data_IF_417277792858
#
_entry.id   IF_417277792858
#
_cell.length_a   1.000
_cell.length_b   1.000
_cell.length_c   1.000
_cell.angle_alpha   90.00
_cell.angle_beta   90.00
_cell.angle_gamma   90.00
#
_symmetry.space_group_name_H-M   'P 1'
#
loop_
_entity.id
_entity.type
_entity.pdbx_description
1 polymer ?
#
# COMPACT_ATOMS: atom_id res chain seq x y z
N UNK A 1 11.21 -11.86 14.78
CA UNK A 1 10.75 -11.33 13.67
C UNK A 1 12.12 -11.16 12.60
N UNK A 2 12.02 -12.09 12.70
CA UNK A 2 13.32 -11.48 11.26
C UNK A 2 13.15 -10.27 10.29
N UNK A 3 14.08 -9.85 10.48
CA UNK A 3 14.15 -8.55 9.76
C UNK A 3 13.82 -8.26 7.73
N UNK A 4 12.80 -8.09 7.54
CA UNK A 4 12.36 -7.85 6.37
C UNK A 4 13.44 -7.32 5.47
N UNK A 5 14.20 -7.95 4.54
CA UNK A 5 15.58 -7.43 4.09
C UNK A 5 14.73 -6.41 3.12
N UNK A 6 15.13 -4.62 4.09
CA UNK A 6 15.21 -3.68 2.72
C UNK A 6 15.84 -3.21 1.40
N UNK A 7 15.38 -4.11 0.38
CA UNK A 7 16.17 -3.36 -1.03
C UNK A 7 16.40 -1.91 -1.22
N UNK A 8 17.32 -1.65 -1.48
CA UNK A 8 17.51 -0.06 -1.71
C UNK A 8 16.98 0.05 -2.73
N UNK A 9 16.29 1.39 -3.16
CA UNK A 9 15.49 2.12 -4.56
C UNK A 9 16.24 2.35 -5.42
N UNK A 10 16.11 1.86 -6.61
CA UNK A 10 17.45 2.04 -7.70
C UNK A 10 16.72 3.12 -8.90
N UNK A 11 15.39 2.87 -8.60
CA UNK A 11 14.50 3.92 -9.85
C UNK A 11 14.35 2.84 -11.25
N UNK A 12 14.70 1.72 -10.83
CA UNK A 12 14.43 0.43 -11.85
C UNK A 12 13.28 -0.48 -11.46
N UNK A 13 12.65 -0.33 -10.70
CA UNK A 13 11.28 -1.02 -9.71
C UNK A 13 10.49 -0.94 -10.52
N UNK A 14 9.54 -1.68 -10.82
CA UNK A 14 8.38 -1.80 -11.78
C UNK A 14 7.36 -0.73 -10.70
N UNK A 15 7.44 -0.83 -10.33
CA UNK A 15 6.58 0.01 -9.38
C UNK A 15 6.31 1.58 -9.86
N UNK A 16 7.42 1.95 -10.85
CA UNK A 16 7.42 3.53 -11.22
C UNK A 16 6.67 3.58 -12.20
N UNK A 17 5.97 2.22 -12.78
CA UNK A 17 5.48 2.23 -14.02
C UNK A 17 5.96 3.13 -15.08
N UNK A 18 4.61 3.61 -15.77
CA UNK A 18 5.06 4.65 -17.04
C UNK A 18 5.32 6.39 -16.59
N UNK A 19 5.33 6.57 -15.51
CA UNK A 19 5.54 7.65 -14.12
C UNK A 19 6.88 8.50 -14.56
N UNK A 20 7.83 7.81 -14.81
CA UNK A 20 9.11 8.42 -14.71
C UNK A 20 10.13 7.55 -13.64
N UNK A 21 11.53 7.55 -14.12
CA UNK A 21 12.44 7.79 -13.38
C UNK A 21 12.88 8.54 -12.22
N UNK A 22 12.88 8.38 -11.02
CA UNK A 22 13.08 9.34 -9.55
C UNK A 22 14.51 9.60 -9.96
N UNK A 23 15.33 11.23 -10.03
CA UNK A 23 16.45 11.33 -10.42
C UNK A 23 17.44 10.77 -9.01
N UNK A 24 18.66 11.29 -9.40
CA UNK A 24 19.69 10.51 -8.24
C UNK A 24 19.35 11.44 -7.15
N UNK A 25 19.50 12.67 -6.91
CA UNK A 25 19.00 13.31 -5.78
C UNK A 25 17.43 12.76 -5.48
N UNK A 26 16.79 12.51 -5.43
CA UNK A 26 15.37 12.13 -5.14
C UNK A 26 15.72 10.84 -4.38
N UNK A 27 16.33 9.62 -5.43
CA UNK A 27 16.43 8.66 -5.11
C UNK A 27 17.59 8.34 -3.61
N UNK A 28 18.64 9.12 -3.40
CA UNK A 28 18.88 10.13 -2.61
C UNK A 28 18.20 10.31 -1.05
N UNK A 29 17.27 11.16 -1.34
CA UNK A 29 16.41 11.35 -0.19
C UNK A 29 15.53 10.15 0.28
N UNK A 30 14.75 9.10 -0.80
CA UNK A 30 14.24 8.17 -0.62
C UNK A 30 15.07 6.83 0.54
N UNK A 31 16.15 6.38 -0.09
CA UNK A 31 17.28 5.30 0.54
C UNK A 31 17.99 6.13 1.63
N UNK A 32 17.93 7.72 2.22
CA UNK A 32 18.17 7.96 3.42
C UNK A 32 17.02 7.82 4.51
N UNK A 33 15.72 7.36 4.28
CA UNK A 33 14.78 6.72 5.20
C UNK A 33 14.50 5.32 5.33
N UNK A 34 15.16 4.57 5.59
CA UNK A 34 14.60 3.25 5.85
C UNK A 34 13.22 2.77 5.76
N UNK A 35 11.97 3.30 6.39
CA UNK A 35 10.44 3.43 6.57
C UNK A 35 10.05 3.48 4.90
N UNK A 36 10.71 4.61 4.18
CA UNK A 36 10.14 5.16 3.15
C UNK A 36 10.76 3.49 2.53
N UNK A 37 11.71 3.69 2.19
CA UNK A 37 12.24 1.98 1.18
C UNK A 37 11.46 1.40 2.06
N UNK A 38 11.03 0.67 3.15
CA UNK A 38 10.20 -0.47 3.05
C UNK A 38 8.46 -0.06 2.46
N UNK A 39 8.22 0.75 2.26
CA UNK A 39 7.24 1.36 2.51
C UNK A 39 6.77 1.31 0.90
N UNK A 40 7.71 1.54 0.15
CA UNK A 40 7.98 1.08 -1.40
C UNK A 40 8.49 -0.01 -2.00
N UNK A 41 9.22 -1.01 -0.63
CA UNK A 41 9.09 -2.30 -1.07
C UNK A 41 7.84 -3.13 -0.96
N UNK A 42 7.38 -2.51 -0.17
CA UNK A 42 5.40 -2.79 0.33
C UNK A 42 5.05 -3.11 -0.99
N UNK A 43 4.76 -1.35 -1.35
CA UNK A 43 4.29 -1.17 -2.29
C UNK A 43 4.50 -1.83 -3.74
N UNK A 44 5.71 -2.14 -3.85
CA UNK A 44 5.97 -3.11 -5.32
C UNK A 44 5.45 -4.76 -4.91
N UNK A 45 5.18 -5.19 -3.71
CA UNK A 45 4.87 -6.35 -3.44
C UNK A 45 3.68 -5.96 -3.55
N UNK A 46 2.72 -5.70 -3.02
CA UNK A 46 1.25 -5.42 -3.67
C UNK A 46 1.16 -5.26 -4.93
N UNK A 47 1.75 -4.83 -6.10
CA UNK A 47 2.13 -4.74 -7.38
C UNK A 47 1.97 -6.27 -7.72
N UNK A 48 3.11 -6.77 -7.55
CA UNK A 48 3.16 -8.48 -7.64
C UNK A 48 1.94 -9.37 -7.25
N UNK A 49 1.24 -8.60 -6.37
CA UNK A 49 0.35 -9.78 -5.51
C UNK A 49 -0.98 -8.91 -5.81
N UNK A 50 -1.18 -7.95 -7.27
CA UNK A 50 -2.31 -7.63 -7.86
C UNK A 50 -2.94 -6.72 -7.41
N UNK A 51 -2.65 -6.20 -5.72
CA UNK A 51 -3.05 -5.46 -4.63
C UNK A 51 -3.05 -3.97 -5.20
N UNK A 52 -1.97 -3.63 -5.90
CA UNK A 52 -1.78 -2.39 -6.88
C UNK A 52 -1.41 -2.14 -8.31
N UNK A 53 -1.44 -1.09 -8.71
CA UNK A 53 -0.87 -0.92 -9.46
C UNK A 53 0.25 -0.04 -9.80
N UNK A 54 1.25 -0.42 -10.56
CA UNK A 54 2.27 0.67 -11.23
C UNK A 54 1.69 2.18 -10.94
N UNK A 55 2.57 3.01 -10.53
CA UNK A 55 2.08 4.44 -10.05
C UNK A 55 1.97 5.13 -11.36
N UNK A 56 0.70 5.41 -11.58
CA UNK A 56 0.35 6.18 -12.96
C UNK A 56 0.21 7.17 -13.36
N UNK A 57 0.22 7.82 -14.82
CA UNK A 57 0.46 9.56 -14.84
C UNK A 57 -0.99 9.86 -14.51
N UNK A 58 -1.21 11.43 -14.75
CA UNK A 58 -1.91 11.97 -14.73
C UNK A 58 -2.32 13.21 -15.55
N UNK A 59 -2.63 12.83 -17.05
CA UNK A 59 -2.58 13.49 -17.90
C UNK A 59 -3.42 15.20 -17.67
N UNK A 60 -2.62 16.13 -17.77
CA UNK A 60 -3.09 17.64 -17.19
C UNK A 60 -2.84 18.21 -15.72
N UNK A 61 -2.37 17.37 -15.09
CA UNK A 61 -2.33 17.09 -13.35
C UNK A 61 -1.17 17.91 -12.46
N UNK A 62 -0.50 18.97 -13.28
CA UNK A 62 0.68 19.63 -12.37
C UNK A 62 1.87 19.04 -11.65
N UNK A 63 1.78 19.48 -10.65
CA UNK A 63 2.69 18.53 -9.65
C UNK A 63 1.89 17.68 -8.62
N UNK A 64 0.73 17.51 -9.06
CA UNK A 64 -0.29 15.96 -8.17
C UNK A 64 0.51 14.88 -8.30
N UNK A 65 0.43 14.43 -6.97
CA UNK A 65 0.60 12.80 -6.09
C UNK A 65 -1.14 12.55 -5.56
N UNK A 66 -1.41 11.72 -6.01
CA UNK A 66 -2.75 11.21 -5.18
C UNK A 66 -2.56 9.53 -5.33
N UNK A 67 -3.42 8.84 -4.48
CA UNK A 67 -3.48 7.94 -4.05
C UNK A 67 -5.63 7.90 -4.50
N UNK A 68 -5.44 6.64 -5.88
CA UNK A 68 -6.71 6.59 -6.30
C UNK A 68 -7.04 5.03 -5.96
N UNK A 69 -8.53 4.43 -5.59
CA UNK A 69 -8.82 3.05 -6.21
C UNK A 69 -9.23 2.97 -7.16
N UNK A 70 -8.52 1.71 -7.60
CA UNK A 70 -9.28 1.65 -9.13
C UNK A 70 -10.25 0.61 -9.25
N UNK A 71 -10.24 -0.26 -8.33
CA UNK A 71 -11.21 -1.18 -8.01
C UNK A 71 -11.35 -1.16 -6.46
N UNK A 72 -12.42 -2.44 -6.49
CA UNK A 72 -12.54 -2.54 -5.03
C UNK A 72 -11.12 -3.43 -4.31
N UNK A 73 -10.38 -3.30 -3.22
CA UNK A 73 -9.36 -4.04 -2.54
C UNK A 73 -7.87 -3.63 -3.93
N UNK A 74 -7.80 -2.62 -5.47
CA UNK A 74 -7.06 -2.33 -5.78
C UNK A 74 -6.88 -0.74 -6.18
N UNK A 75 -5.38 -0.11 -5.50
CA UNK A 75 -5.13 0.80 -5.58
C UNK A 75 -3.79 1.32 -6.42
N UNK A 76 -4.12 2.50 -6.28
CA UNK A 76 -2.67 3.18 -7.68
C UNK A 76 -1.96 4.66 -6.82
N UNK A 77 -1.06 4.76 -7.07
CA UNK A 77 -0.65 6.10 -6.93
C UNK A 77 -0.74 6.72 -7.92
N UNK A 78 -0.95 8.11 -8.47
CA UNK A 78 -0.78 8.75 -9.57
C UNK A 78 -0.39 9.69 -9.35
N UNK A 79 0.41 10.19 -10.37
CA UNK A 79 1.65 11.47 -10.22
C UNK A 79 1.39 11.77 -11.61
N UNK A 80 1.85 13.40 -11.36
CA UNK A 80 1.67 14.40 -12.83
C UNK A 80 3.14 15.17 -13.67
N UNK A 81 2.77 15.32 -14.68
CA UNK A 81 4.04 15.03 -15.73
C UNK A 81 5.67 15.92 -14.87
N UNK A 82 5.04 16.95 -14.16
CA UNK A 82 6.21 17.58 -13.43
C UNK A 82 7.01 17.45 -11.87
N UNK A 83 6.17 16.08 -11.59
CA UNK A 83 6.35 15.99 -10.17
C UNK A 83 8.33 15.54 -9.81
N UNK A 84 8.55 14.82 -10.89
CA UNK A 84 10.14 14.02 -10.28
C UNK A 84 11.12 14.88 -10.93
N UNK A 85 11.67 15.99 -10.41
CA UNK A 85 12.73 16.57 -10.70
C UNK A 85 12.72 18.15 -10.55
N UNK A 86 11.35 18.44 -10.24
CA UNK A 86 10.90 19.68 -9.73
C UNK A 86 11.88 20.05 -8.61
N UNK A 87 11.50 19.32 -7.52
CA UNK A 87 12.50 19.25 -5.96
C UNK A 87 12.31 18.03 -5.65
N UNK A 88 12.96 17.60 -5.22
CA UNK A 88 13.77 16.35 -4.24
C UNK A 88 12.46 15.82 -2.56
N UNK A 89 12.58 17.40 -2.43
CA UNK A 89 12.11 17.33 -1.17
C UNK A 89 10.47 17.60 -1.11
N UNK A 90 10.30 17.99 -1.89
CA UNK A 90 8.60 17.91 -2.14
C UNK A 90 7.82 16.82 -2.79
N UNK A 91 8.90 16.20 -3.56
CA UNK A 91 8.42 14.81 -4.39
C UNK A 91 8.48 13.86 -3.62
N UNK A 92 9.51 13.63 -2.35
CA UNK A 92 9.39 12.54 -1.43
C UNK A 92 8.29 12.98 -0.38
N UNK A 93 8.56 14.27 0.08
CA UNK A 93 7.13 13.94 0.83
C UNK A 93 6.16 13.95 0.56
N UNK A 94 5.34 14.10 -0.63
CA UNK A 94 3.90 13.68 -1.10
C UNK A 94 4.03 12.26 -1.46
N UNK A 95 5.10 12.08 -2.22
CA UNK A 95 4.88 10.12 -1.99
C UNK A 95 4.95 9.58 -0.89
N UNK A 96 5.79 10.17 0.69
CA UNK A 96 5.48 9.72 1.63
C UNK A 96 4.24 9.49 2.04
N UNK A 97 3.49 10.88 1.77
CA UNK A 97 2.30 10.97 2.32
C UNK A 97 1.26 10.21 1.45
N UNK A 98 1.19 10.09 -0.12
CA UNK A 98 0.33 8.95 -0.78
C UNK A 98 0.59 7.85 -0.23
N UNK A 99 2.02 7.54 0.12
CA UNK A 99 2.02 6.02 0.79
C UNK A 99 1.47 5.38 1.67
N UNK A 100 1.42 6.61 2.99
CA UNK A 100 0.30 6.56 3.92
C UNK A 100 -1.16 6.04 3.67
N UNK A 101 -1.58 6.86 2.45
CA UNK A 101 -2.86 6.39 1.92
C UNK A 101 -3.33 5.48 1.41
N UNK A 102 -2.30 4.97 0.90
CA UNK A 102 -1.85 2.96 0.51
C UNK A 102 -2.29 2.21 1.73
N UNK A 103 -1.27 2.57 2.45
CA UNK A 103 -1.34 1.68 3.90
C UNK A 103 -2.44 1.57 4.57
N UNK A 104 -2.67 2.54 5.00
CA UNK A 104 -3.83 2.73 5.72
C UNK A 104 -5.40 1.97 4.75
N UNK A 105 -5.77 2.24 3.86
CA UNK A 105 -6.63 1.76 3.32
C UNK A 105 -6.19 0.15 3.20
N UNK A 106 -5.18 -0.31 3.21
CA UNK A 106 -4.80 -2.00 3.12
C UNK A 106 -5.06 -2.11 4.46
N UNK A 107 -4.79 -1.56 5.25
CA UNK A 107 -5.19 -1.96 6.68
C UNK A 107 -6.55 -2.36 7.27
N UNK A 108 -7.23 -1.18 6.74
CA UNK A 108 -8.57 -1.22 7.25
C UNK A 108 -9.36 -1.95 6.26
N UNK A 109 -8.86 -2.64 4.73
CA UNK A 109 -9.31 -3.64 4.40
C UNK A 109 -9.48 -4.57 4.86
N UNK A 110 -8.36 -5.12 5.88
CA UNK A 110 -7.80 -6.36 6.64
C UNK A 110 -8.60 -6.43 7.75
N UNK A 111 -9.26 -5.20 8.71
CA UNK A 111 -9.55 -4.91 9.44
C UNK A 111 -10.77 -5.29 9.48
N UNK A 112 -11.73 -5.11 8.58
CA UNK A 112 -13.18 -4.90 7.57
C UNK A 112 -13.17 -6.57 7.45
N UNK A 113 -12.38 -7.40 6.37
CA UNK A 113 -12.40 -8.61 6.57
C UNK A 113 -12.61 -9.23 7.45
N UNK A 114 -11.97 -9.10 8.78
CA UNK A 114 -11.81 -9.58 9.65
C UNK A 114 -12.91 -9.59 10.57
N UNK A 115 -13.42 -8.51 10.51
CA UNK A 115 -14.60 -8.48 11.42
C UNK A 115 -15.92 -8.70 10.75
N UNK A 116 -15.91 -8.86 9.53
CA UNK A 116 -17.38 -9.54 8.36
C UNK A 116 -17.41 -11.35 9.09
N UNK A 117 -18.33 -11.01 9.51
CA UNK A 117 -18.33 -12.58 9.46
C UNK A 117 -18.73 -13.20 8.22
N UNK A 118 -18.08 -14.12 8.09
CA UNK A 118 -18.13 -14.72 6.25
C UNK A 118 -18.94 -15.72 6.58
N UNK A 119 -20.63 -15.52 5.89
CA UNK A 119 -21.93 -16.27 5.77
C UNK A 119 -21.24 -17.53 5.79
N UNK A 120 -20.18 -18.12 5.14
CA UNK A 120 -19.74 -19.74 4.82
C UNK A 120 -18.81 -20.09 5.70
N UNK A 121 -18.37 -19.29 6.82
CA UNK A 121 -17.63 -19.95 7.82
C UNK A 121 -18.92 -21.34 8.60
N UNK A 122 -18.55 -22.06 9.01
CA UNK A 122 -19.39 -22.61 9.70
C UNK A 122 -18.84 -21.95 11.33
N UNK A 123 -19.68 -21.61 12.24
CA UNK A 123 -19.47 -21.06 13.12
C UNK A 123 -18.72 -22.08 14.07
N UNK A 124 -17.48 -22.00 14.23
CA UNK A 124 -17.34 -22.68 15.74
C UNK A 124 -17.06 -22.52 16.79
N UNK A 125 -18.32 -22.65 17.08
CA UNK A 125 -18.63 -22.57 18.85
C UNK A 125 -17.40 -22.96 19.63
N UNK A 126 -17.04 -22.22 20.78
CA UNK A 126 -16.06 -22.76 21.51
C UNK A 126 -16.85 -24.11 22.51
N UNK A 127 -16.10 -25.60 21.88
CA UNK A 127 -16.78 -26.36 22.67
C UNK A 127 -16.63 -26.44 24.15
N UNK A 128 -17.13 -25.55 25.23
CA UNK A 128 -16.92 -24.81 26.23
C UNK A 128 -18.49 -24.49 26.92
N UNK A 129 -19.27 -25.35 27.03
CA UNK A 129 -19.77 -25.97 28.46
C UNK A 129 -21.38 -25.04 28.51
N UNK A 130 -21.88 -24.87 26.97
CA UNK A 130 -23.67 -24.44 27.21
C UNK A 130 -24.44 -25.99 26.96
N UNK A 131 -25.12 -26.77 28.14
CA UNK A 131 -25.69 -27.60 28.24
C UNK A 131 -27.10 -26.81 27.83
N UNK A 132 -28.34 -27.19 27.02
CA UNK A 132 -29.79 -26.98 27.12
C UNK A 132 -29.90 -27.29 27.98
N UNK A 133 -30.87 -26.54 27.93
CA UNK A 133 -32.18 -26.42 29.35
C UNK A 133 -32.96 -27.94 29.52
N UNK A 134 -33.36 -28.20 28.51
CA UNK A 134 -33.65 -30.04 28.30
C UNK A 134 -33.66 -30.99 29.03
N UNK A 135 -31.92 -30.79 29.49
CA UNK A 135 -30.79 -31.96 30.18
C UNK A 135 -30.72 -31.76 31.27
N UNK A 136 -31.22 -30.96 31.99
CA UNK A 136 -31.33 -30.62 33.28
C UNK A 136 -32.73 -31.51 34.40
N UNK A 137 -32.79 -32.52 34.10
CA UNK A 137 -33.05 -33.50 35.26
C UNK A 137 -32.30 -34.39 35.68
#
# INVERSE_FOLDING_TARGET
MAGKNLTPITGNETLWGGAGKPTTTELNYINSSPLLVAELNDYQAAINNRAAQPIGEISGGGSLLRTVTLAPGVQQIQMGPNVIGESAASFVGDLSYELGHFENYSNDQNLYNGLVPNPNRPLKYPSTGFRPLSQMT
#
